data_IF_555736298576
#
_entry.id   IF_555736298576
#
_cell.length_a   1.000
_cell.length_b   1.000
_cell.length_c   1.000
_cell.angle_alpha   90.00
_cell.angle_beta   90.00
_cell.angle_gamma   90.00
#
_symmetry.space_group_name_H-M   'P 1'
#
loop_
_entity.id
_entity.type
_entity.pdbx_description
1 polymer ?
#
# COMPACT_ATOMS: atom_id res chain seq x y z
N UNK A 1 9.67 -9.07 -16.21
CA UNK A 1 9.39 -10.44 -15.74
C UNK A 1 10.93 -11.36 -16.31
N UNK A 2 11.74 -10.43 -16.89
CA UNK A 2 12.91 -11.27 -17.52
C UNK A 2 14.62 -10.36 -17.73
N UNK A 3 14.85 -10.33 -16.55
CA UNK A 3 16.03 -10.00 -16.31
C UNK A 3 17.07 -9.58 -17.09
N UNK A 4 17.48 -10.87 -17.44
CA UNK A 4 18.61 -11.41 -18.27
C UNK A 4 18.78 -10.50 -19.83
N UNK A 5 17.43 -10.81 -20.27
CA UNK A 5 16.99 -10.59 -21.88
C UNK A 5 16.65 -8.30 -21.48
N UNK A 6 16.13 -8.24 -20.33
CA UNK A 6 16.10 -6.75 -20.16
C UNK A 6 17.30 -5.79 -20.59
N UNK A 7 18.46 -6.58 -19.59
CA UNK A 7 20.19 -5.71 -19.16
C UNK A 7 20.71 -5.96 -20.30
N UNK A 8 20.54 -7.23 -21.44
CA UNK A 8 21.50 -7.32 -22.70
C UNK A 8 20.65 -6.44 -23.41
N UNK A 9 19.40 -6.43 -23.31
CA UNK A 9 18.87 -5.47 -24.51
C UNK A 9 19.88 -3.88 -24.95
N UNK A 10 20.14 -3.76 -23.88
CA UNK A 10 21.10 -2.21 -23.35
C UNK A 10 22.17 -2.19 -24.19
N UNK A 11 22.74 -3.20 -24.65
CA UNK A 11 23.92 -3.13 -24.73
C UNK A 11 24.19 -3.99 -26.27
N UNK A 12 22.89 -4.74 -26.62
CA UNK A 12 22.90 -5.12 -28.07
C UNK A 12 22.39 -4.40 -29.53
N UNK A 13 22.69 -3.33 -30.46
CA UNK A 13 22.09 -2.96 -31.84
C UNK A 13 21.71 -1.61 -30.89
N UNK A 14 23.09 -0.67 -30.48
CA UNK A 14 23.43 0.58 -30.16
C UNK A 14 22.19 1.17 -30.95
N UNK A 15 22.57 1.16 -32.62
CA UNK A 15 22.38 2.35 -33.55
C UNK A 15 20.41 2.00 -33.49
N UNK A 16 19.97 1.19 -33.10
CA UNK A 16 18.13 1.03 -32.48
C UNK A 16 17.74 1.85 -31.46
N UNK A 17 18.52 1.95 -30.84
CA UNK A 17 18.27 2.69 -29.23
C UNK A 17 17.77 4.81 -30.09
N UNK A 18 16.82 4.55 -28.49
CA UNK A 18 16.61 6.34 -28.49
C UNK A 18 17.67 7.22 -27.81
N UNK A 19 18.22 8.19 -28.44
CA UNK A 19 19.41 9.21 -28.09
C UNK A 19 19.61 9.24 -26.74
N UNK A 20 18.34 9.35 -25.56
CA UNK A 20 18.49 8.69 -24.22
C UNK A 20 19.17 7.39 -23.47
N UNK A 21 18.74 6.63 -24.55
CA UNK A 21 18.75 5.78 -23.61
C UNK A 21 20.83 5.12 -24.44
N UNK A 22 21.35 5.96 -25.42
CA UNK A 22 22.86 5.58 -25.59
C UNK A 22 23.47 6.56 -25.28
N UNK A 23 23.26 7.17 -24.40
CA UNK A 23 23.51 8.62 -23.89
C UNK A 23 23.56 7.65 -22.23
N UNK A 24 22.51 7.07 -21.81
CA UNK A 24 22.91 6.52 -20.43
C UNK A 24 23.64 5.20 -20.82
N UNK A 25 23.73 4.58 -21.63
CA UNK A 25 24.69 2.99 -21.82
C UNK A 25 26.03 3.66 -21.78
N UNK A 26 26.23 5.06 -22.58
CA UNK A 26 27.71 5.48 -22.50
C UNK A 26 28.20 5.94 -20.61
N UNK A 27 27.18 6.32 -19.95
CA UNK A 27 27.44 6.70 -18.53
C UNK A 27 27.55 5.94 -17.50
N UNK A 28 27.14 4.68 -17.57
CA UNK A 28 27.68 3.40 -17.14
C UNK A 28 28.92 3.37 -16.60
N UNK A 29 28.88 3.22 -14.89
CA UNK A 29 30.16 3.05 -14.76
C UNK A 29 29.98 1.23 -14.13
N UNK A 30 28.74 1.01 -13.36
CA UNK A 30 28.48 -0.05 -12.43
C UNK A 30 26.75 -0.49 -12.27
N UNK A 31 26.73 -1.43 -12.31
CA UNK A 31 25.81 -2.08 -12.62
C UNK A 31 25.19 -3.08 -11.20
N UNK A 32 23.54 -2.67 -10.42
CA UNK A 32 23.90 -3.56 -9.06
C UNK A 32 22.26 -4.01 -9.40
N UNK A 33 21.87 -5.13 -8.91
CA UNK A 33 20.83 -6.20 -9.12
C UNK A 33 20.40 -6.48 -7.61
N UNK A 34 18.73 -6.35 -7.81
CA UNK A 34 18.55 -7.18 -6.64
C UNK A 34 17.18 -7.86 -6.79
N UNK A 35 17.17 -9.12 -6.08
CA UNK A 35 16.76 -10.56 -6.76
C UNK A 35 15.09 -9.89 -6.21
N UNK A 36 14.23 -10.35 -6.40
CA UNK A 36 12.71 -10.19 -5.62
C UNK A 36 11.94 -11.51 -5.81
N UNK A 37 10.81 -12.01 -4.89
CA UNK A 37 10.37 -12.93 -5.50
C UNK A 37 9.01 -13.13 -6.26
N UNK A 38 8.61 -11.83 -6.35
CA UNK A 38 7.32 -11.90 -7.18
C UNK A 38 7.63 -10.64 -8.36
N UNK A 39 7.21 -10.80 -9.07
CA UNK A 39 6.61 -9.37 -10.20
C UNK A 39 6.26 -8.02 -9.48
N UNK A 40 4.92 -8.14 -8.50
CA UNK A 40 4.64 -7.22 -7.27
C UNK A 40 5.81 -6.45 -7.17
N UNK A 41 6.55 -7.19 -6.00
CA UNK A 41 7.50 -6.89 -5.42
C UNK A 41 8.60 -6.43 -6.09
N UNK A 42 8.92 -7.01 -7.45
CA UNK A 42 9.49 -6.37 -8.20
C UNK A 42 9.57 -4.80 -8.56
N UNK A 43 7.86 -4.66 -8.92
CA UNK A 43 7.43 -3.55 -9.09
C UNK A 43 7.62 -2.73 -7.98
N UNK A 44 6.86 -2.69 -7.14
CA UNK A 44 7.22 -2.04 -5.56
C UNK A 44 8.68 -1.53 -4.95
N UNK A 45 9.94 -2.42 -5.68
CA UNK A 45 10.92 -2.02 -5.25
C UNK A 45 11.74 -1.07 -6.37
N UNK A 46 11.00 -1.02 -7.74
CA UNK A 46 11.87 -0.30 -8.49
C UNK A 46 11.06 0.90 -8.57
N UNK A 47 9.85 1.37 -8.16
CA UNK A 47 9.18 2.60 -7.97
C UNK A 47 9.44 3.14 -6.46
N UNK A 48 9.75 2.15 -5.50
CA UNK A 48 10.76 3.14 -4.13
C UNK A 48 12.12 3.86 -4.28
N UNK A 49 12.65 2.80 -5.27
CA UNK A 49 14.18 3.23 -5.88
C UNK A 49 13.90 4.14 -6.85
N UNK A 50 13.09 4.33 -7.70
CA UNK A 50 12.99 5.59 -8.17
C UNK A 50 12.65 6.78 -7.57
N UNK A 51 11.58 6.92 -6.62
CA UNK A 51 11.38 8.32 -5.85
C UNK A 51 12.23 8.47 -4.55
N UNK A 52 13.26 7.69 -4.25
CA UNK A 52 14.38 7.36 -3.42
C UNK A 52 15.64 8.24 -3.85
N UNK A 53 15.87 7.57 -5.02
CA UNK A 53 17.20 7.94 -5.90
C UNK A 53 17.07 9.43 -6.90
N UNK A 54 15.61 9.14 -7.29
CA UNK A 54 15.49 10.23 -8.36
C UNK A 54 16.68 10.33 -10.19
N UNK A 55 16.81 8.96 -10.20
CA UNK A 55 17.55 8.73 -11.75
C UNK A 55 17.49 9.91 -12.11
N UNK A 56 18.18 10.40 -12.84
CA UNK A 56 18.52 11.65 -13.92
C UNK A 56 17.32 10.96 -15.45
N UNK A 57 18.04 9.54 -15.89
CA UNK A 57 17.30 9.20 -16.86
C UNK A 57 16.06 8.46 -16.64
N UNK A 58 15.42 8.63 -16.03
CA UNK A 58 13.88 7.78 -15.43
C UNK A 58 12.74 9.11 -15.29
N UNK A 59 11.72 8.66 -16.65
CA UNK A 59 10.54 9.40 -16.78
C UNK A 59 9.32 8.80 -16.14
N UNK A 60 9.20 7.30 -15.85
CA UNK A 60 8.27 6.94 -15.46
C UNK A 60 8.34 6.73 -13.78
N UNK A 61 6.60 6.50 -13.03
CA UNK A 61 7.19 6.40 -11.51
C UNK A 61 8.00 7.47 -10.87
N UNK A 62 8.19 9.13 -11.59
CA UNK A 62 7.99 10.52 -11.04
C UNK A 62 6.85 10.89 -10.56
N UNK A 63 5.91 10.76 -10.48
CA UNK A 63 4.77 11.02 -10.09
C UNK A 63 4.33 10.41 -8.63
N UNK A 64 3.58 11.23 -7.83
CA UNK A 64 3.91 11.37 -6.26
C UNK A 64 2.80 10.24 -6.00
N UNK A 65 2.50 8.89 -6.77
CA UNK A 65 1.62 8.18 -6.47
C UNK A 65 2.05 7.40 -5.93
N UNK A 66 2.49 7.18 -4.57
CA UNK A 66 2.66 5.87 -3.67
C UNK A 66 2.23 4.91 -3.76
N UNK A 67 2.03 3.59 -3.39
CA UNK A 67 1.27 2.96 -3.22
C UNK A 67 0.86 2.82 -2.08
N UNK A 68 -0.56 2.24 -2.09
CA UNK A 68 -1.21 1.85 -0.84
C UNK A 68 -1.01 1.21 0.08
N UNK A 69 -1.48 1.68 1.37
CA UNK A 69 -1.26 0.85 2.34
C UNK A 69 -2.51 0.99 3.13
N UNK A 70 -2.90 -0.46 4.28
CA UNK A 70 -3.93 -0.18 5.20
C UNK A 70 -3.29 0.17 6.40
N UNK A 71 -3.99 1.52 7.23
CA UNK A 71 -3.48 1.64 8.28
C UNK A 71 -4.36 1.65 9.36
N UNK A 72 -4.18 1.70 10.36
CA UNK A 72 -4.82 0.74 12.11
C UNK A 72 -4.32 1.39 12.50
N UNK A 73 -5.64 2.64 13.09
CA UNK A 73 -4.85 3.51 14.25
C UNK A 73 -5.35 3.24 15.72
N UNK A 74 -4.08 2.91 15.90
CA UNK A 74 -3.93 2.17 17.46
C UNK A 74 -4.16 3.03 18.53
N UNK A 75 -4.02 4.64 17.94
CA UNK A 75 -4.12 5.49 19.27
C UNK A 75 -5.33 6.15 19.53
N UNK A 76 -6.56 4.84 19.27
CA UNK A 76 -7.58 5.53 19.47
C UNK A 76 -8.75 4.46 20.31
N UNK A 77 -9.80 4.75 20.86
CA UNK A 77 -10.52 3.51 21.41
C UNK A 77 -10.90 2.86 20.92
N UNK A 78 -11.46 2.38 20.09
CA UNK A 78 -12.10 1.91 18.91
C UNK A 78 -11.41 2.24 17.74
N UNK A 79 -9.70 1.10 17.18
CA UNK A 79 -8.78 1.04 16.00
C UNK A 79 -10.08 0.62 15.05
N UNK A 80 -9.49 1.79 13.75
CA UNK A 80 -10.03 1.69 12.85
C UNK A 80 -9.22 1.37 11.91
N UNK A 81 -9.59 0.51 10.61
CA UNK A 81 -8.95 -0.07 9.43
C UNK A 81 -9.32 1.26 8.61
N UNK A 82 -8.38 1.84 7.92
CA UNK A 82 -8.65 2.48 6.98
C UNK A 82 -7.44 2.51 5.58
N UNK A 83 -7.87 3.04 4.13
CA UNK A 83 -7.11 2.92 3.14
C UNK A 83 -5.77 4.05 3.50
N UNK A 84 -4.85 4.20 3.12
CA UNK A 84 -3.97 5.03 3.14
C UNK A 84 -2.85 5.01 1.97
N UNK A 85 -2.71 6.33 1.11
CA UNK A 85 -1.80 6.75 0.43
C UNK A 85 -1.00 8.01 1.04
N UNK A 86 -0.15 7.69 0.79
CA UNK A 86 1.26 9.15 1.07
C UNK A 86 2.13 8.63 1.91
N UNK A 87 2.86 9.47 2.27
CA UNK A 87 4.05 9.17 3.48
C UNK A 87 3.25 8.80 4.77
N UNK A 88 3.73 8.09 5.41
CA UNK A 88 3.55 7.12 6.72
C UNK A 88 3.38 8.50 7.89
N UNK A 89 2.18 9.24 8.25
CA UNK A 89 2.13 10.20 9.43
C UNK A 89 1.21 9.74 10.26
N UNK A 90 1.20 9.29 11.58
CA UNK A 90 0.41 8.84 12.61
C UNK A 90 0.57 7.86 13.79
N UNK A 91 0.21 7.81 14.98
CA UNK A 91 0.69 6.77 15.53
C UNK A 91 -0.05 5.46 15.69
N UNK A 92 -0.06 4.81 14.59
CA UNK A 92 -0.17 3.95 14.11
C UNK A 92 0.15 2.80 13.38
N UNK A 93 -0.47 1.28 12.93
CA UNK A 93 0.37 0.00 12.24
C UNK A 93 -0.12 0.07 10.77
N UNK A 94 0.80 0.57 9.67
CA UNK A 94 0.61 0.45 8.43
C UNK A 94 0.97 -0.96 7.83
N UNK A 95 -0.07 -1.68 6.96
CA UNK A 95 0.30 -2.70 6.47
C UNK A 95 0.42 -2.47 4.86
N UNK A 96 1.22 -3.39 4.32
CA UNK A 96 1.51 -2.79 2.56
C UNK A 96 3.02 -2.75 2.56
N UNK A 97 3.53 -2.26 1.35
CA UNK A 97 2.80 -1.61 0.48
C UNK A 97 1.93 -2.49 -0.43
N UNK A 98 0.57 -2.45 -0.82
CA UNK A 98 -0.19 -3.12 -1.93
C UNK A 98 -0.07 -2.53 -3.30
N UNK A 99 0.23 -3.91 -4.06
CA UNK A 99 0.48 -3.21 -5.69
C UNK A 99 -0.57 -2.51 -6.12
N UNK A 100 -1.93 -2.85 -5.59
CA UNK A 100 -2.78 -1.94 -6.14
C UNK A 100 -3.93 -1.78 -5.12
N UNK A 101 -4.76 -0.38 -5.49
CA UNK A 101 -5.81 -0.02 -4.46
C UNK A 101 -6.34 -0.95 -4.75
N UNK A 102 -6.95 -1.70 -5.28
CA UNK A 102 -7.99 -2.88 -5.49
C UNK A 102 -7.65 -3.87 -4.31
N UNK A 103 -6.40 -4.27 -4.52
CA UNK A 103 -5.70 -5.41 -3.49
C UNK A 103 -5.98 -5.05 -2.01
N UNK A 104 -5.90 -3.59 -2.14
CA UNK A 104 -5.87 -2.72 -0.36
C UNK A 104 -7.56 -3.17 -0.08
N UNK A 105 -8.03 -2.74 -0.89
CA UNK A 105 -9.48 -2.68 -0.59
C UNK A 105 -10.13 -3.72 -0.34
N UNK A 106 -9.45 -4.85 -1.61
CA UNK A 106 -10.10 -6.49 -1.11
C UNK A 106 -9.48 -6.54 0.08
N UNK A 107 -8.71 -6.25 0.64
CA UNK A 107 -7.87 -7.46 2.12
C UNK A 107 -8.63 -6.63 3.09
N UNK A 108 -8.83 -5.04 3.04
CA UNK A 108 -9.77 -4.50 3.77
C UNK A 108 -10.99 -4.94 4.23
N UNK A 109 -11.87 -5.15 3.03
CA UNK A 109 -13.28 -6.03 3.14
C UNK A 109 -13.10 -7.48 3.80
N UNK A 110 -12.08 -8.24 3.82
CA UNK A 110 -11.57 -9.67 4.05
C UNK A 110 -12.01 -9.53 5.72
N UNK A 111 -10.66 -8.39 6.19
CA UNK A 111 -10.74 -8.41 7.17
C UNK A 111 -11.96 -7.89 8.30
N UNK A 112 -12.55 -7.13 7.70
CA UNK A 112 -14.06 -7.28 7.61
C UNK A 112 -15.05 -7.88 7.94
N UNK A 113 -15.28 -9.22 7.12
CA UNK A 113 -15.82 -9.90 7.23
C UNK A 113 -15.28 -11.18 8.60
N UNK A 114 -14.04 -10.88 8.35
CA UNK A 114 -13.75 -12.04 9.41
C UNK A 114 -13.58 -11.35 11.25
N UNK A 115 -13.21 -10.15 11.25
CA UNK A 115 -12.59 -9.51 12.60
C UNK A 115 -13.79 -8.38 12.95
N UNK A 116 -14.51 -8.13 11.67
CA UNK A 116 -15.49 -7.11 11.93
C UNK A 116 -15.50 -5.43 12.52
N UNK A 117 -13.87 -5.22 12.55
CA UNK A 117 -13.44 -3.89 12.43
C UNK A 117 -14.20 -2.77 11.90
N UNK A 118 -14.25 -1.71 12.52
CA UNK A 118 -14.55 -0.37 11.56
C UNK A 118 -13.74 0.33 10.81
N UNK A 119 -14.20 0.83 9.58
CA UNK A 119 -13.63 1.07 8.65
C UNK A 119 -14.62 2.86 8.29
N UNK A 120 -15.17 2.94 8.95
CA UNK A 120 -15.83 4.62 8.88
C UNK A 120 -14.34 5.88 9.40
N UNK A 121 -14.69 6.86 9.02
CA UNK A 121 -13.53 8.13 9.29
C UNK A 121 -14.23 8.53 11.08
N UNK A 122 -13.60 8.82 11.48
CA UNK A 122 -13.66 9.21 12.66
C UNK A 122 -14.93 10.37 12.84
N UNK A 123 -14.91 11.19 12.25
CA UNK A 123 -16.09 12.22 11.79
C UNK A 123 -17.62 11.71 12.18
N UNK A 124 -17.82 10.37 11.17
CA UNK A 124 -18.62 9.38 11.28
C UNK A 124 -19.14 8.87 12.34
N UNK A 125 -17.89 8.51 12.56
CA UNK A 125 -17.77 7.34 14.27
C UNK A 125 -18.41 8.24 15.09
N UNK A 126 -18.24 9.83 15.35
CA UNK A 126 -18.29 10.42 16.77
C UNK A 126 -19.90 10.65 16.33
N UNK A 127 -20.52 10.78 15.68
CA UNK A 127 -21.76 11.80 15.11
C UNK A 127 -22.86 10.72 15.05
N UNK A 128 -22.40 9.35 15.25
CA UNK A 128 -23.79 8.53 14.80
C UNK A 128 -24.52 7.90 16.14
N UNK A 129 -25.92 8.27 15.73
CA UNK A 129 -26.97 8.27 16.39
C UNK A 129 -27.24 6.20 16.05
N UNK A 130 -27.18 6.02 15.48
CA UNK A 130 -28.21 4.53 14.55
C UNK A 130 -26.82 3.89 13.90
N UNK A 131 -26.57 2.55 14.27
CA UNK A 131 -25.86 1.70 13.20
C UNK A 131 -26.18 1.47 11.86
N UNK A 132 -24.99 1.46 10.92
CA UNK A 132 -24.67 2.03 9.99
C UNK A 132 -25.26 0.55 9.31
N UNK A 133 -25.14 0.46 7.45
CA UNK A 133 -25.42 -0.62 6.59
C UNK A 133 -23.88 -1.48 7.35
N UNK A 134 -23.14 -1.58 7.74
CA UNK A 134 -21.84 -2.35 7.65
C UNK A 134 -22.51 -2.86 9.06
N UNK A 135 -22.72 -2.63 9.77
CA UNK A 135 -23.27 -3.17 11.03
C UNK A 135 -24.58 -4.72 10.44
N UNK A 136 -25.61 -3.84 9.41
CA UNK A 136 -26.09 -4.53 8.88
C UNK A 136 -26.21 -5.88 8.27
N UNK A 137 -24.91 -5.52 7.49
CA UNK A 137 -24.41 -6.47 6.68
C UNK A 137 -23.13 -7.62 7.49
N UNK A 138 -23.05 -7.57 8.74
CA UNK A 138 -22.38 -8.38 9.65
C UNK A 138 -20.90 -7.96 9.04
N UNK A 139 -20.24 -6.72 8.69
CA UNK A 139 -18.85 -6.00 8.60
C UNK A 139 -18.47 -5.60 9.85
N UNK A 140 -19.01 -5.17 10.42
CA UNK A 140 -18.77 -4.43 11.70
C UNK A 140 -19.80 -4.39 12.93
N UNK A 141 -19.08 -4.37 14.41
CA UNK A 141 -19.31 -4.80 15.48
C UNK A 141 -20.31 -3.11 16.37
N UNK A 142 -20.38 -2.49 15.22
CA UNK A 142 -21.08 -1.12 15.53
C UNK A 142 -20.41 -0.20 17.16
N UNK A 143 -19.40 -0.31 17.51
CA UNK A 143 -18.14 0.41 18.56
C UNK A 143 -19.23 1.87 18.25
N UNK A 144 -19.27 2.50 17.26
CA UNK A 144 -19.94 4.03 16.68
C UNK A 144 -21.37 4.34 17.89
N UNK A 145 -22.17 3.16 18.50
CA UNK A 145 -23.44 2.69 19.31
C UNK A 145 -23.18 2.20 20.29
N UNK A 146 -22.16 1.86 20.91
CA UNK A 146 -21.90 1.24 21.94
C UNK A 146 -22.35 -0.42 21.76
N UNK A 147 -22.50 -0.65 20.88
CA UNK A 147 -22.97 -3.01 20.27
C UNK A 147 -22.04 -3.06 20.87
N UNK A 148 -20.57 -3.17 20.93
CA UNK A 148 -19.56 -4.00 21.78
C UNK A 148 -19.19 -2.77 22.62
N UNK A 149 -18.68 -3.44 24.26
CA UNK A 149 -17.55 -3.49 24.68
C UNK A 149 -16.16 -2.91 24.46
N UNK A 150 -15.63 -1.96 24.70
CA UNK A 150 -14.00 -1.60 24.46
C UNK A 150 -12.96 -2.93 24.96
N UNK A 151 -13.39 -3.54 25.63
CA UNK A 151 -12.26 -5.17 25.72
C UNK A 151 -12.63 -5.92 25.01
N UNK A 152 -13.45 -6.11 24.75
CA UNK A 152 -14.11 -7.46 23.68
C UNK A 152 -13.65 -6.75 21.95
N UNK A 153 -13.79 -5.18 21.79
CA UNK A 153 -13.38 -4.62 20.92
C UNK A 153 -11.76 -4.70 20.52
N UNK A 154 -10.99 -4.88 21.38
CA UNK A 154 -9.64 -4.79 21.67
C UNK A 154 -9.17 -6.05 21.48
N UNK A 155 -9.89 -7.21 21.51
CA UNK A 155 -9.68 -8.20 21.62
C UNK A 155 -9.56 -8.94 19.87
N UNK A 156 -11.04 -8.41 19.41
CA UNK A 156 -10.90 -8.16 17.77
C UNK A 156 -9.74 -7.94 17.32
N UNK A 157 -9.25 -6.63 17.40
CA UNK A 157 -8.52 -6.00 16.73
C UNK A 157 -6.87 -6.99 16.79
N UNK A 158 -6.64 -7.20 18.47
CA UNK A 158 -5.43 -7.75 18.56
C UNK A 158 -5.36 -9.24 17.77
N UNK A 159 -6.58 -9.92 17.51
CA UNK A 159 -6.70 -11.14 16.53
C UNK A 159 -6.63 -10.87 15.04
N UNK A 160 -6.64 -9.45 14.40
CA UNK A 160 -6.31 -9.02 13.57
C UNK A 160 -4.78 -8.47 13.19
N UNK A 161 -4.30 -8.42 13.92
CA UNK A 161 -3.04 -7.74 13.83
C UNK A 161 -1.66 -8.43 14.01
#
# INVERSE_FOLDING_TARGET
RNFKKRVSSYFTNSKQHSPKTRVLVQSIANIEVTVTHTENEALILENNQIKTLRPKYNIWFRDDKSYPYIYLATDKKFPGLSYFRGTKRGKGIYFGPYPSAGAARKTINLIQKLFQLRSCNDSFFSNRRRPCLQYQIKRCTAPCVDYIDESAYREDVKHAT
#
